data_IF_335651359027
#
_entry.id   IF_335651359027
#
_cell.length_a   1.000
_cell.length_b   1.000
_cell.length_c   1.000
_cell.angle_alpha   90.00
_cell.angle_beta   90.00
_cell.angle_gamma   90.00
#
_symmetry.space_group_name_H-M   'P 1'
#
loop_
_entity.id
_entity.type
_entity.pdbx_description
1 polymer ?
#
# COMPACT_ATOMS: atom_id res chain seq x y z
N UNK A 1 12.75 6.98 -18.54
CA UNK A 1 11.00 6.60 -18.19
C UNK A 1 11.14 5.00 -18.56
N UNK A 2 10.40 4.74 -17.19
CA UNK A 2 9.67 3.18 -16.89
C UNK A 2 9.06 2.99 -17.86
N UNK A 3 8.63 1.85 -18.91
CA UNK A 3 7.47 1.38 -19.71
C UNK A 3 6.72 0.40 -18.74
N UNK A 4 5.67 0.97 -18.13
CA UNK A 4 4.77 -0.25 -17.39
C UNK A 4 4.13 -1.05 -18.38
N UNK A 5 4.07 -1.99 -17.73
CA UNK A 5 3.76 -3.44 -18.62
C UNK A 5 1.79 -3.09 -18.05
N UNK A 6 1.28 -3.93 -18.94
CA UNK A 6 -0.37 -3.74 -18.97
C UNK A 6 -1.20 -4.01 -17.41
N UNK A 7 -0.15 -4.91 -16.30
CA UNK A 7 -1.14 -5.00 -15.44
C UNK A 7 -1.10 -3.59 -14.07
N UNK A 8 0.13 -3.08 -14.89
CA UNK A 8 0.15 -1.86 -13.92
C UNK A 8 -0.42 -0.62 -14.89
N UNK A 9 -1.19 -0.37 -15.81
CA UNK A 9 -2.15 0.20 -16.34
C UNK A 9 -3.25 0.63 -15.46
N UNK A 10 -3.11 2.13 -15.36
CA UNK A 10 -4.60 2.41 -14.35
C UNK A 10 -5.34 3.12 -15.64
N UNK A 11 -7.21 2.56 -15.34
CA UNK A 11 -7.90 3.57 -16.09
C UNK A 11 -8.22 5.28 -15.45
N UNK A 12 -7.94 5.63 -16.46
CA UNK A 12 -7.72 6.84 -15.93
C UNK A 12 -9.23 7.82 -15.63
N UNK A 13 -10.03 7.09 -16.84
CA UNK A 13 -11.45 7.81 -17.25
C UNK A 13 -12.43 7.56 -16.52
N UNK A 14 -12.00 6.97 -15.36
CA UNK A 14 -13.31 6.85 -13.94
C UNK A 14 -13.36 8.72 -13.47
N UNK A 15 -14.75 8.38 -12.92
CA UNK A 15 -15.34 10.01 -12.44
C UNK A 15 -14.98 9.69 -10.50
N UNK A 16 -15.08 10.82 -10.19
CA UNK A 16 -14.84 11.08 -8.48
C UNK A 16 -16.03 9.50 -8.36
N UNK A 17 -16.37 8.86 -7.35
CA UNK A 17 -16.58 7.67 -6.74
C UNK A 17 -16.46 6.80 -6.04
N UNK A 18 -17.34 5.98 -5.46
CA UNK A 18 -16.81 4.43 -5.31
C UNK A 18 -16.83 3.89 -6.45
N UNK A 19 -15.69 2.79 -6.74
CA UNK A 19 -15.47 2.06 -7.95
C UNK A 19 -14.91 0.55 -7.48
N UNK A 20 -14.63 -0.39 -8.22
CA UNK A 20 -13.92 -1.66 -7.79
C UNK A 20 -12.74 -1.17 -8.04
N UNK A 21 -11.75 -2.26 -6.98
CA UNK A 21 -9.92 -2.04 -7.55
C UNK A 21 -9.90 -2.18 -9.09
N UNK A 22 -10.59 -3.52 -9.43
CA UNK A 22 -10.28 -3.79 -10.89
C UNK A 22 -11.13 -3.22 -12.26
N UNK A 23 -11.74 -1.93 -11.41
CA UNK A 23 -12.19 -0.69 -12.31
C UNK A 23 -11.03 -0.10 -13.23
N UNK A 24 -10.61 0.33 -11.34
CA UNK A 24 -8.85 1.29 -11.85
C UNK A 24 -8.02 0.49 -11.95
N UNK A 25 -7.52 -1.03 -12.20
CA UNK A 25 -6.33 -1.85 -12.59
C UNK A 25 -6.98 -2.82 -12.82
N UNK A 26 -7.83 -2.76 -14.36
CA UNK A 26 -8.40 -4.30 -14.79
C UNK A 26 -7.28 -5.30 -14.89
N UNK A 27 -6.04 -5.05 -14.82
CA UNK A 27 -4.66 -6.21 -15.53
C UNK A 27 -4.04 -6.58 -14.40
N UNK A 28 -4.36 -6.30 -12.95
CA UNK A 28 -4.13 -6.08 -11.72
C UNK A 28 -3.63 -7.94 -11.19
N UNK A 29 -4.16 -8.76 -11.34
CA UNK A 29 -4.43 -9.90 -11.27
C UNK A 29 -3.19 -10.59 -11.80
N UNK A 30 -2.48 -9.83 -13.04
CA UNK A 30 -1.23 -10.71 -13.71
C UNK A 30 0.02 -9.81 -13.04
N UNK A 31 -0.13 -8.95 -12.14
CA UNK A 31 1.05 -8.49 -11.18
C UNK A 31 1.86 -9.83 -10.03
N UNK A 32 2.92 -9.75 -10.59
CA UNK A 32 3.90 -10.53 -9.72
C UNK A 32 3.80 -9.55 -8.43
N UNK A 33 3.74 -8.78 -8.12
CA UNK A 33 3.80 -8.13 -6.55
C UNK A 33 2.50 -8.93 -5.90
N UNK A 34 1.52 -8.96 -6.46
CA UNK A 34 0.46 -9.78 -5.80
C UNK A 34 0.83 -10.87 -5.18
N UNK A 35 1.80 -12.02 -5.34
CA UNK A 35 2.14 -12.59 -4.65
C UNK A 35 3.30 -12.40 -3.14
N UNK A 36 3.35 -10.80 -3.06
CA UNK A 36 4.01 -9.89 -1.55
C UNK A 36 2.84 -9.89 -1.10
N UNK A 37 2.15 -9.34 -1.19
CA UNK A 37 0.68 -8.62 -0.78
C UNK A 37 0.04 -9.83 -0.43
N UNK A 38 -0.22 -11.03 -1.18
CA UNK A 38 -0.30 -12.65 -0.24
C UNK A 38 -0.54 -13.27 -0.86
N UNK A 39 0.82 -13.92 -0.74
CA UNK A 39 0.81 -15.75 -0.73
C UNK A 39 -0.23 -16.37 -1.33
N UNK A 40 -1.05 -16.64 -0.56
CA UNK A 40 -2.18 -17.91 -0.29
C UNK A 40 -2.89 -17.17 -2.05
N UNK A 41 -3.30 -18.30 -2.93
CA UNK A 41 -3.74 -17.41 -4.33
C UNK A 41 -5.32 -17.61 -3.90
N UNK A 42 -6.10 -18.21 -2.80
CA UNK A 42 -7.52 -17.72 -2.75
C UNK A 42 -7.66 -16.68 -1.82
N UNK A 43 -6.16 -15.98 -1.17
CA UNK A 43 -6.80 -14.69 0.19
C UNK A 43 -6.43 -13.78 -1.35
N UNK A 44 -5.67 -14.08 -2.15
CA UNK A 44 -5.39 -12.73 -2.97
C UNK A 44 -6.02 -12.33 -3.99
N UNK A 45 -7.08 -13.62 -4.62
CA UNK A 45 -8.15 -13.68 -5.63
C UNK A 45 -9.11 -12.95 -4.98
N UNK A 46 -9.75 -13.46 -3.39
CA UNK A 46 -10.45 -12.80 -2.55
C UNK A 46 -10.53 -11.34 -2.59
N UNK A 47 -9.62 -10.65 -2.16
CA UNK A 47 -8.86 -9.69 -1.75
C UNK A 47 -8.93 -8.77 -2.95
N UNK A 48 -8.50 -9.26 -4.18
CA UNK A 48 -8.38 -8.28 -5.54
C UNK A 48 -9.83 -7.87 -6.11
N UNK A 49 -10.48 -9.02 -5.96
CA UNK A 49 -12.20 -9.15 -6.48
C UNK A 49 -12.47 -8.40 -5.89
N UNK A 50 -12.79 -8.20 -4.18
CA UNK A 50 -13.44 -7.86 -3.22
C UNK A 50 -12.74 -5.91 -2.99
N UNK A 51 -11.77 -5.90 -2.99
CA UNK A 51 -11.21 -4.34 -2.78
C UNK A 51 -12.14 -3.13 -3.91
N UNK A 52 -12.08 -2.17 -3.01
CA UNK A 52 -12.70 -1.13 -3.67
C UNK A 52 -12.25 0.28 -3.37
N UNK A 53 -12.15 0.96 -4.69
CA UNK A 53 -11.79 2.58 -4.40
C UNK A 53 -12.01 2.94 -4.42
N UNK A 54 -12.48 4.56 -3.56
CA UNK A 54 -13.04 5.68 -3.92
C UNK A 54 -12.57 6.75 -3.79
N UNK A 55 -12.50 7.14 -4.87
CA UNK A 55 -12.00 8.44 -5.84
C UNK A 55 -12.69 9.62 -5.18
N UNK A 56 -12.15 10.36 -4.00
CA UNK A 56 -12.63 11.47 -3.16
C UNK A 56 -12.26 12.74 -3.70
N UNK A 57 -12.96 13.68 -3.77
CA UNK A 57 -12.23 15.49 -4.39
C UNK A 57 -11.41 15.80 -3.33
N UNK A 58 -10.36 16.76 -3.57
CA UNK A 58 -10.01 17.10 -2.68
C UNK A 58 -7.68 16.70 -2.66
N UNK A 59 -7.09 17.01 -2.19
CA UNK A 59 -5.62 16.90 -2.60
C UNK A 59 -4.94 15.93 -0.81
N UNK A 60 -4.31 15.24 -1.95
CA UNK A 60 -3.48 14.38 -0.60
C UNK A 60 -3.34 12.80 -1.55
N UNK A 61 -2.61 12.09 -0.68
CA UNK A 61 -2.08 11.36 -1.54
C UNK A 61 -3.74 9.11 -1.48
N UNK A 62 -3.03 8.15 -1.52
CA UNK A 62 -4.34 6.98 -0.94
C UNK A 62 -4.00 7.07 0.50
N UNK A 63 -5.05 6.26 0.98
CA UNK A 63 -5.06 5.60 2.06
C UNK A 63 -6.23 4.36 2.26
N UNK A 64 -5.95 3.62 3.12
CA UNK A 64 -7.07 2.54 3.67
C UNK A 64 -7.99 3.69 4.78
N UNK A 65 -9.43 3.75 4.79
CA UNK A 65 -10.52 3.72 5.30
C UNK A 65 -10.89 2.60 6.03
N UNK A 66 -10.72 2.84 7.71
CA UNK A 66 -10.79 1.73 8.41
C UNK A 66 -12.69 1.61 8.93
N UNK A 67 -12.86 2.03 8.83
CA UNK A 67 -14.53 2.22 9.07
C UNK A 67 -15.48 1.84 8.15
N UNK A 68 -14.89 2.13 7.12
CA UNK A 68 -15.80 1.45 5.69
C UNK A 68 -14.28 1.21 4.87
N UNK A 69 -14.06 -0.38 4.84
CA UNK A 69 -12.66 -0.92 4.48
C UNK A 69 -12.92 -0.80 2.45
N UNK A 70 -11.89 0.16 2.46
CA UNK A 70 -11.50 0.66 1.10
C UNK A 70 -10.58 1.68 1.29
N UNK A 71 -10.11 1.76 -0.27
CA UNK A 71 -8.94 2.78 -0.44
C UNK A 71 -9.23 3.44 -0.79
N UNK A 72 -8.72 5.00 0.08
CA UNK A 72 -9.41 6.03 -0.89
C UNK A 72 -8.11 6.78 -1.65
N UNK A 73 -8.67 7.55 -2.60
CA UNK A 73 -7.73 7.58 -3.62
C UNK A 73 -8.21 9.36 -3.43
N UNK A 74 -7.28 10.24 -3.58
CA UNK A 74 -7.10 11.81 -3.73
C UNK A 74 -7.17 11.91 -5.76
N UNK A 75 -8.74 12.58 -5.89
CA UNK A 75 -8.68 12.92 -7.27
C UNK A 75 -7.86 13.77 -8.07
N UNK A 76 -7.42 14.29 -7.29
CA UNK A 76 -5.74 15.31 -7.70
C UNK A 76 -4.64 14.34 -8.01
N UNK A 77 -4.69 13.64 -6.93
CA UNK A 77 -3.48 12.55 -7.24
C UNK A 77 -3.61 11.57 -8.25
N UNK A 78 -5.01 10.72 -8.31
CA UNK A 78 -5.63 10.48 -9.44
C UNK A 78 -5.79 10.48 -10.67
N UNK A 79 -5.75 12.16 -10.91
CA UNK A 79 -5.51 12.84 -12.43
C UNK A 79 -3.84 13.23 -12.56
N UNK A 80 -3.12 13.50 -11.77
CA UNK A 80 -1.76 14.46 -11.81
C UNK A 80 -0.38 13.10 -11.46
N UNK A 81 -1.38 12.69 -10.57
CA UNK A 81 0.34 11.61 -10.22
C UNK A 81 0.48 10.91 -11.07
N UNK A 82 2.02 10.22 -11.13
CA UNK A 82 2.47 9.44 -12.08
C UNK A 82 1.71 7.70 -12.35
N UNK A 83 1.65 7.39 -13.40
CA UNK A 83 0.78 6.00 -13.48
C UNK A 83 1.93 5.03 -12.13
N UNK A 84 3.12 5.00 -12.27
CA UNK A 84 3.90 3.94 -11.61
C UNK A 84 3.80 4.48 -9.60
N UNK A 85 3.77 5.42 -9.41
CA UNK A 85 3.49 5.83 -8.33
C UNK A 85 2.01 5.51 -7.65
N UNK A 86 0.93 5.63 -8.68
CA UNK A 86 0.07 5.28 -8.77
C UNK A 86 -0.32 3.88 -8.24
N UNK A 87 0.31 2.97 -9.42
CA UNK A 87 0.28 1.70 -9.38
C UNK A 87 0.82 0.90 -7.96
N UNK A 88 2.17 1.85 -7.61
CA UNK A 88 2.80 0.85 -5.92
C UNK A 88 1.88 1.50 -5.16
N UNK A 89 1.26 3.02 -4.76
CA UNK A 89 0.28 2.75 -3.92
C UNK A 89 -0.99 2.14 -4.20
N UNK A 90 -1.09 1.81 -4.99
CA UNK A 90 -2.20 0.77 -4.83
C UNK A 90 -2.18 -0.37 -4.65
N UNK A 91 -0.54 -1.13 -4.79
CA UNK A 91 -0.36 -2.00 -4.32
C UNK A 91 0.27 -2.08 -2.66
N UNK A 92 0.35 -1.02 -2.42
CA UNK A 92 0.73 -0.80 -1.13
C UNK A 92 -0.61 -0.80 -0.07
N UNK A 93 -1.88 0.32 -0.27
CA UNK A 93 -3.04 0.37 -0.09
C UNK A 93 -3.96 -1.24 -0.14
N UNK A 94 -3.33 -2.10 -0.67
CA UNK A 94 -4.22 -3.21 -1.10
C UNK A 94 -3.39 -4.22 0.02
N UNK A 95 -2.49 -4.21 0.27
CA UNK A 95 -1.65 -5.08 1.60
C UNK A 95 -2.55 -4.04 2.91
N UNK A 96 -2.79 -2.74 2.75
CA UNK A 96 -3.06 -2.58 4.53
C UNK A 96 -4.64 -3.17 4.08
N UNK A 97 -5.55 -3.19 3.12
CA UNK A 97 -6.85 -3.76 3.21
C UNK A 97 -6.56 -5.55 3.86
N UNK A 98 -5.52 -6.59 3.44
CA UNK A 98 -5.34 -7.12 3.74
C UNK A 98 -4.43 -7.41 5.13
N UNK A 99 -3.71 -6.38 5.79
CA UNK A 99 -3.64 -6.20 6.92
C UNK A 99 -4.50 -6.27 7.84
N UNK A 100 -5.64 -5.43 7.54
CA UNK A 100 -7.05 -5.29 8.28
C UNK A 100 -7.87 -6.31 8.04
N UNK A 101 -8.11 -7.15 7.06
CA UNK A 101 -8.53 -8.53 7.15
C UNK A 101 -7.85 -9.32 8.18
N UNK A 102 -6.28 -9.29 8.28
CA UNK A 102 -5.75 -10.16 9.61
C UNK A 102 -5.73 -9.47 10.71
N UNK A 103 -6.58 -8.28 10.69
CA UNK A 103 -6.69 -7.91 12.39
C UNK A 103 -5.70 -6.77 12.76
N UNK A 104 -4.93 -6.31 11.95
CA UNK A 104 -3.74 -5.62 12.27
C UNK A 104 -4.24 -4.04 12.72
N UNK A 105 -3.90 -3.01 13.16
CA UNK A 105 -4.33 -1.45 13.20
C UNK A 105 -3.06 -0.64 12.59
N UNK A 106 -3.81 -0.67 11.34
CA UNK A 106 -2.77 0.17 10.94
C UNK A 106 -2.84 1.57 11.29
N UNK A 107 -3.03 1.93 12.29
CA UNK A 107 -3.07 3.35 12.80
C UNK A 107 -2.32 3.34 14.36
N UNK A 108 -1.78 2.16 14.56
CA UNK A 108 -0.87 1.83 15.83
C UNK A 108 0.01 2.90 16.72
N UNK A 109 -0.31 4.03 16.99
CA UNK A 109 0.25 4.99 18.11
C UNK A 109 1.40 4.72 18.97
N UNK A 110 1.81 3.70 19.38
CA UNK A 110 2.23 2.86 19.55
C UNK A 110 3.74 3.02 18.88
N UNK A 111 3.92 2.71 17.72
CA UNK A 111 5.08 3.41 17.07
C UNK A 111 4.74 4.57 15.86
N UNK A 112 6.07 5.09 15.58
CA UNK A 112 6.48 5.95 14.68
C UNK A 112 5.90 5.21 13.28
N UNK A 113 5.62 6.13 12.35
CA UNK A 113 4.97 5.71 10.67
C UNK A 113 5.91 4.86 10.09
N UNK A 114 7.16 5.78 10.25
CA UNK A 114 8.01 4.95 9.61
C UNK A 114 8.71 3.11 10.53
N UNK A 115 8.14 3.03 11.74
CA UNK A 115 8.29 1.77 12.53
C UNK A 115 7.53 1.17 12.38
N UNK A 116 6.17 1.79 11.94
CA UNK A 116 5.07 0.62 11.62
C UNK A 116 5.21 -0.95 10.77
N UNK A 117 4.79 -1.70 11.70
CA UNK A 117 5.27 -3.20 10.89
C UNK A 117 4.32 -3.15 9.74
N UNK A 118 3.59 -2.43 9.38
CA UNK A 118 1.90 -2.42 8.64
C UNK A 118 2.82 -1.63 7.49
N UNK A 119 2.94 -0.07 7.53
CA UNK A 119 3.41 0.56 6.56
C UNK A 119 4.62 0.11 5.91
N UNK A 120 6.26 -0.45 7.01
CA UNK A 120 7.21 -1.34 6.43
C UNK A 120 7.04 -2.53 5.27
N UNK A 121 5.92 -3.13 5.80
CA UNK A 121 5.46 -4.15 4.65
C UNK A 121 4.46 -3.65 3.64
N UNK A 122 4.18 -2.84 3.56
CA UNK A 122 3.11 -2.28 2.12
C UNK A 122 4.31 -1.10 1.70
N UNK A 123 5.10 -0.87 1.64
CA UNK A 123 6.29 -0.31 1.25
C UNK A 123 7.40 -1.39 0.80
N UNK A 124 7.62 -2.03 1.53
CA UNK A 124 8.39 -3.32 0.72
C UNK A 124 7.71 -3.53 -0.63
N UNK A 125 5.81 -3.84 -0.55
CA UNK A 125 6.10 -4.51 -1.86
C UNK A 125 5.84 -3.68 -2.94
N UNK A 126 5.64 -2.33 -2.97
CA UNK A 126 6.08 -1.14 -3.48
C UNK A 126 7.57 -1.20 -4.13
N UNK A 127 8.11 -1.17 -3.21
CA UNK A 127 9.64 -0.85 -3.23
C UNK A 127 9.84 -2.34 -4.15
N UNK A 128 10.11 -3.37 -4.16
CA UNK A 128 9.75 -4.83 -4.29
C UNK A 128 9.86 -4.82 -6.29
N UNK A 129 8.49 -4.30 -6.06
CA UNK A 129 7.48 -3.95 -7.36
C UNK A 129 8.27 -3.08 -8.34
N UNK A 130 8.52 -1.89 -8.00
CA UNK A 130 9.51 -0.63 -8.14
C UNK A 130 11.03 -0.83 -9.05
N UNK A 131 11.68 -1.83 -8.44
CA UNK A 131 12.91 -2.61 -8.65
C UNK A 131 12.47 -3.58 -9.51
N UNK A 132 11.69 -4.25 -9.41
CA UNK A 132 11.20 -5.10 -10.44
C UNK A 132 11.03 -4.36 -11.93
N UNK A 133 10.58 -3.13 -11.80
CA UNK A 133 10.01 -2.35 -13.24
C UNK A 133 11.29 -1.34 -13.41
N UNK A 134 12.24 -1.13 -12.69
CA UNK A 134 13.42 -0.55 -13.17
C UNK A 134 13.96 0.26 -12.14
N UNK A 135 12.88 0.56 -11.02
CA UNK A 135 13.53 2.21 -9.96
C UNK A 135 15.08 1.82 -9.81
N UNK A 136 15.20 2.90 -10.09
CA UNK A 136 16.83 3.15 -9.18
C UNK A 136 16.48 3.42 -7.89
N UNK A 137 17.71 3.46 -7.08
CA UNK A 137 17.44 3.81 -5.61
C UNK A 137 17.49 5.25 -5.55
N UNK A 138 17.50 5.93 -6.37
CA UNK A 138 17.08 7.34 -5.91
C UNK A 138 15.28 7.66 -6.60
N UNK A 139 15.10 6.89 -7.03
CA UNK A 139 13.42 6.70 -7.51
C UNK A 139 12.87 6.20 -6.38
N UNK A 140 13.58 4.94 -5.67
CA UNK A 140 12.98 4.51 -4.35
C UNK A 140 13.03 5.55 -2.94
N UNK A 141 13.93 6.18 -3.13
CA UNK A 141 13.63 7.72 -2.04
C UNK A 141 12.62 8.35 -2.52
N UNK A 142 12.89 8.89 -3.92
CA UNK A 142 11.86 9.82 -3.72
C UNK A 142 10.20 9.54 -4.13
N UNK A 143 9.96 7.68 -3.98
CA UNK A 143 9.20 7.17 -3.93
C UNK A 143 8.32 7.06 -2.34
N UNK A 144 9.53 6.74 -1.40
CA UNK A 144 9.15 6.76 0.12
C UNK A 144 9.22 7.97 0.92
N UNK A 145 9.82 9.26 -0.28
CA UNK A 145 9.53 10.12 0.45
C UNK A 145 7.61 11.58 1.08
N UNK A 146 7.59 11.58 1.55
CA UNK A 146 6.48 11.71 2.14
C UNK A 146 6.14 13.35 2.83
N UNK A 147 5.78 14.81 2.37
CA UNK A 147 5.55 15.85 3.28
C UNK A 147 5.89 15.67 4.53
N UNK A 148 5.52 14.96 5.47
CA UNK A 148 5.72 14.83 6.68
C UNK A 148 6.59 13.68 7.65
N UNK A 149 7.66 13.47 6.59
CA UNK A 149 8.76 12.61 6.97
C UNK A 149 10.25 13.18 6.81
N UNK A 150 11.03 13.59 7.85
CA UNK A 150 12.20 14.22 7.84
C UNK A 150 13.08 13.10 6.95
N UNK A 151 14.46 13.24 6.41
CA UNK A 151 15.50 12.13 5.73
C UNK A 151 16.21 11.51 6.71
N UNK A 152 15.80 11.58 8.05
CA UNK A 152 16.11 10.57 9.22
C UNK A 152 15.42 9.49 9.23
N UNK A 153 13.74 9.82 8.83
CA UNK A 153 12.47 8.57 9.04
C UNK A 153 12.85 8.48 7.67
N UNK A 154 13.05 8.51 6.49
CA UNK A 154 13.12 8.23 5.40
C UNK A 154 14.05 7.28 5.03
N UNK A 155 15.49 6.98 5.83
CA UNK A 155 16.78 6.14 6.27
C UNK A 155 15.95 4.98 7.23
N UNK A 156 15.05 5.80 7.85
CA UNK A 156 15.30 4.71 8.52
C UNK A 156 14.34 3.52 8.19
N UNK A 157 12.89 4.31 7.69
CA UNK A 157 11.99 3.04 6.34
C UNK A 157 12.60 2.41 5.63
N UNK A 158 13.59 2.85 5.09
CA UNK A 158 14.73 1.85 3.70
C UNK A 158 15.46 0.92 4.64
N UNK A 159 16.25 1.23 5.67
CA UNK A 159 17.10 -0.03 6.21
C UNK A 159 15.46 -0.66 6.84
N UNK A 160 14.46 -0.52 7.45
CA UNK A 160 13.59 -1.41 7.99
C UNK A 160 12.83 -2.32 6.29
N UNK A 161 12.52 -1.89 5.58
CA UNK A 161 11.83 -2.47 3.92
C UNK A 161 13.44 -3.35 3.79
N UNK A 162 14.64 -2.58 3.82
CA UNK A 162 15.37 -3.84 3.02
C UNK A 162 15.90 -5.25 4.14
N UNK A 163 15.92 -4.65 5.09
CA UNK A 163 15.77 -6.21 6.04
C UNK A 163 14.61 -6.58 6.31
N UNK A 164 13.55 -6.46 5.60
CA UNK A 164 12.09 -7.01 5.61
C UNK A 164 12.23 -7.88 4.55
N UNK A 165 13.03 -7.68 3.50
CA UNK A 165 13.09 -7.84 1.79
C UNK A 165 14.11 -9.26 1.56
N UNK A 166 15.26 -9.04 2.88
CA UNK A 166 16.30 -10.03 3.01
C UNK A 166 16.06 -10.98 3.64
N UNK A 167 15.47 -10.37 5.23
CA UNK A 167 15.39 -11.64 5.92
C UNK A 167 13.75 -11.63 6.86
N UNK A 168 13.36 -11.13 5.80
CA UNK A 168 11.61 -11.49 6.80
C UNK A 168 11.60 -10.35 7.79
N UNK A 169 12.22 -10.07 8.37
CA UNK A 169 11.87 -9.06 9.40
C UNK A 169 11.18 -8.05 9.58
N UNK A 170 10.03 -7.43 10.25
CA UNK A 170 9.25 -6.61 10.23
C UNK A 170 9.71 -5.99 11.72
N UNK A 171 9.73 -4.26 11.22
CA UNK A 171 9.72 -3.58 13.20
C UNK A 171 8.92 -4.10 13.77
N UNK A 172 8.82 -4.33 15.12
CA UNK A 172 7.79 -4.24 16.73
C UNK A 172 6.41 -4.97 16.12
N UNK A 173 6.98 -6.34 15.19
CA UNK A 173 5.73 -7.05 14.78
C UNK A 173 5.25 -8.08 16.12
N UNK A 174 5.35 -8.24 16.64
CA UNK A 174 5.31 -8.64 18.09
C UNK A 174 4.32 -7.92 18.83
N UNK A 175 4.38 -7.03 18.96
CA UNK A 175 3.98 -5.90 19.81
C UNK A 175 2.59 -5.56 19.11
N UNK A 176 2.74 -5.60 17.85
CA UNK A 176 1.48 -5.27 16.81
C UNK A 176 0.63 -6.31 17.08
N UNK A 177 0.63 -7.42 16.74
CA UNK A 177 0.02 -8.36 16.91
C UNK A 177 -0.32 -8.62 18.56
N UNK A 178 0.09 -8.57 19.62
CA UNK A 178 -0.46 -8.72 20.71
C UNK A 178 -1.47 -7.28 20.74
N UNK A 179 -1.58 -6.07 20.24
CA UNK A 179 -2.72 -5.17 20.26
C UNK A 179 -3.90 -5.84 19.12
N UNK A 180 -3.77 -6.27 18.14
CA UNK A 180 -4.76 -7.19 17.42
C UNK A 180 -5.61 -7.67 17.92
N UNK A 181 -5.09 -8.85 18.63
CA UNK A 181 -5.34 -9.81 19.74
C UNK A 181 -6.53 -8.68 21.04
N UNK A 182 -6.57 -7.92 21.08
CA UNK A 182 -7.11 -7.10 22.07
C UNK A 182 -8.22 -6.00 22.20
N UNK A 183 -8.64 -5.62 20.57
CA UNK A 183 -9.62 -5.28 19.91
C UNK A 183 -10.30 -5.81 19.49
N UNK A 184 -11.35 -6.78 20.22
CA UNK A 184 -12.16 -7.11 20.36
C UNK A 184 -13.34 -6.23 20.73
N UNK A 185 -14.59 -5.23 19.45
CA UNK A 185 -15.80 -4.32 19.60
C UNK A 185 -14.59 -3.28 20.28
N UNK A 186 -14.65 -1.81 19.40
CA UNK A 186 -14.94 -1.39 20.07
C UNK A 186 -16.28 -0.41 19.43
N UNK A 187 -17.29 0.40 20.13
CA UNK A 187 -18.43 0.41 20.21
C UNK A 187 -18.45 1.91 20.14
N UNK A 188 -17.84 2.32 19.14
CA UNK A 188 -18.49 3.81 18.71
C UNK A 188 -17.75 4.27 17.40
#
# INVERSE_FOLDING_TARGET
MIHLPDFARLDRSLAAGDHRYLALVPSIQRSPALIRVAPDPSVRSRLVESASVQIRGGRGYAFVDVETPCIVLSEWYYQAGSDLDLYLDLLHELTHLRQLEDGFDLWDERFEYVDRPTEVEGYAVAIEEGRRLGMTDDLVLQHLSNPWMSDADIQRLVGHVDRFLNGGELPNIAQAREGAARKSRRPW
#
